data_IF_816055702724
#
_entry.id   IF_816055702724
#
_cell.length_a   1.000
_cell.length_b   1.000
_cell.length_c   1.000
_cell.angle_alpha   90.00
_cell.angle_beta   90.00
_cell.angle_gamma   90.00
#
_symmetry.space_group_name_H-M   'P 1'
#
loop_
_entity.id
_entity.type
_entity.pdbx_description
1 polymer ?
#
# COMPACT_ATOMS: atom_id res chain seq x y z
N UNK A 1 -3.86 -1.11 13.18
CA UNK A 1 -4.94 -0.99 11.42
C UNK A 1 -5.49 -1.92 10.65
N UNK A 2 -6.26 -1.87 10.33
CA UNK A 2 -6.85 -3.33 9.40
C UNK A 2 -6.13 -2.85 7.76
N UNK A 3 -5.65 -3.77 7.12
CA UNK A 3 -5.28 -3.57 5.73
C UNK A 3 -6.08 -2.83 4.94
N UNK A 4 -7.65 -2.95 5.25
CA UNK A 4 -8.56 -2.41 4.04
C UNK A 4 -8.87 -1.17 4.32
N UNK A 5 -8.41 -0.61 5.90
CA UNK A 5 -8.46 0.89 5.92
C UNK A 5 -6.79 1.43 5.45
N UNK A 6 -6.35 0.92 5.58
CA UNK A 6 -4.97 1.13 5.06
C UNK A 6 -5.10 2.00 3.72
N UNK A 7 -6.09 0.83 2.85
CA UNK A 7 -6.16 0.83 1.62
C UNK A 7 -6.69 1.87 1.15
N UNK A 8 -7.87 1.72 1.56
CA UNK A 8 -8.57 3.51 1.54
C UNK A 8 -8.05 4.43 2.05
N UNK A 9 -7.48 4.81 2.78
CA UNK A 9 -6.68 6.05 2.96
C UNK A 9 -5.75 6.05 2.16
N UNK A 10 -4.93 5.01 1.35
CA UNK A 10 -3.86 5.20 -0.01
C UNK A 10 -4.72 5.82 -1.02
N UNK A 11 -6.14 5.15 -1.00
CA UNK A 11 -6.62 5.55 -2.13
C UNK A 11 -7.16 6.65 -2.22
N UNK A 12 -7.33 7.84 -0.91
CA UNK A 12 -8.22 8.92 -0.86
C UNK A 12 -6.73 9.66 -1.31
N UNK A 13 -5.35 9.33 -0.83
CA UNK A 13 -4.16 10.05 -1.49
C UNK A 13 -3.90 10.13 -2.65
N UNK A 14 -4.11 8.86 -3.20
CA UNK A 14 -3.46 8.87 -4.56
C UNK A 14 -4.62 9.56 -5.54
N UNK A 15 -6.21 10.25 -5.03
CA UNK A 15 -7.19 10.68 -5.38
C UNK A 15 -6.79 11.91 -5.25
N UNK A 16 -5.77 12.85 -4.87
CA UNK A 16 -6.17 13.80 -4.30
C UNK A 16 -5.54 14.55 -4.95
N UNK A 17 -5.31 16.07 -5.20
CA UNK A 17 -4.64 16.75 -6.18
C UNK A 17 -3.24 17.01 -5.86
N UNK A 18 -2.44 17.15 -6.46
CA UNK A 18 -0.86 17.33 -5.99
C UNK A 18 -0.61 18.22 -4.92
N UNK A 19 -1.13 18.83 -4.82
CA UNK A 19 -0.59 20.17 -3.58
C UNK A 19 -0.84 19.24 -2.33
N UNK A 20 -2.66 18.81 -2.30
CA UNK A 20 -2.58 17.76 -1.14
C UNK A 20 -1.85 16.73 -0.81
N UNK A 21 -1.40 16.13 -1.76
CA UNK A 21 -0.23 14.72 -2.01
C UNK A 21 0.83 15.10 -1.12
N UNK A 22 1.25 16.80 -1.56
CA UNK A 22 2.78 16.83 -0.90
C UNK A 22 2.62 17.53 0.28
N UNK A 23 1.20 17.95 0.79
CA UNK A 23 1.51 18.43 2.40
C UNK A 23 0.80 16.78 3.16
N UNK A 24 0.23 16.00 2.66
CA UNK A 24 0.49 14.67 3.11
C UNK A 24 1.33 13.67 2.64
N UNK A 25 2.66 14.17 2.56
CA UNK A 25 3.53 13.09 1.76
C UNK A 25 4.32 12.10 3.28
N UNK A 26 4.52 12.92 4.45
CA UNK A 26 4.61 11.70 5.50
C UNK A 26 3.50 10.91 5.71
N UNK A 27 2.59 11.69 5.72
CA UNK A 27 1.36 10.20 6.37
C UNK A 27 1.08 9.49 4.86
N UNK A 28 1.50 9.56 4.16
CA UNK A 28 1.67 8.50 2.72
C UNK A 28 2.60 7.14 3.00
N UNK A 29 3.58 7.99 3.17
CA UNK A 29 4.68 7.10 3.83
C UNK A 29 4.84 6.51 4.94
N UNK A 30 3.97 7.07 5.75
CA UNK A 30 3.69 5.80 7.18
C UNK A 30 2.89 4.56 6.40
N UNK A 31 1.64 5.12 5.77
CA UNK A 31 0.43 4.02 5.11
C UNK A 31 1.45 3.08 4.48
N UNK A 32 2.40 3.38 3.52
CA UNK A 32 2.93 2.61 2.72
C UNK A 32 3.54 1.75 3.44
N UNK A 33 4.39 2.09 4.60
CA UNK A 33 4.97 1.28 5.30
C UNK A 33 4.48 0.16 5.84
N UNK A 34 3.38 0.69 6.78
CA UNK A 34 2.49 -0.27 7.37
C UNK A 34 1.84 -1.20 6.51
N UNK A 35 1.27 -0.73 5.04
CA UNK A 35 1.29 -2.20 3.91
C UNK A 35 2.10 -2.72 3.65
N UNK A 36 3.58 -2.16 3.60
CA UNK A 36 4.69 -3.31 3.27
C UNK A 36 4.45 -4.38 4.12
N UNK A 37 4.23 -4.33 5.81
CA UNK A 37 4.21 -5.18 6.68
C UNK A 37 3.36 -6.04 6.80
N UNK A 38 2.03 -5.57 6.01
CA UNK A 38 1.00 -6.35 5.83
C UNK A 38 1.27 -7.42 4.86
N UNK A 39 1.87 -7.04 4.00
CA UNK A 39 2.36 -7.59 2.24
C UNK A 39 3.19 -8.59 3.12
N UNK A 40 4.30 -8.18 3.47
CA UNK A 40 4.63 -9.21 4.63
C UNK A 40 4.56 -10.60 5.25
N UNK A 41 3.36 -9.90 5.89
CA UNK A 41 2.61 -11.30 7.01
C UNK A 41 1.90 -12.18 5.72
N UNK A 42 1.00 -11.63 4.88
CA UNK A 42 0.48 -12.29 3.94
C UNK A 42 1.52 -13.36 3.04
N UNK A 43 2.36 -13.22 2.85
CA UNK A 43 3.40 -13.99 2.31
C UNK A 43 3.61 -14.62 3.12
N UNK A 44 4.45 -14.84 4.63
CA UNK A 44 4.31 -16.09 5.41
C UNK A 44 2.99 -16.73 6.07
N UNK A 45 1.72 -16.18 5.50
CA UNK A 45 0.62 -16.96 5.82
C UNK A 45 0.34 -17.73 4.43
N UNK A 46 0.59 -17.20 3.28
CA UNK A 46 0.60 -17.82 1.93
C UNK A 46 1.62 -19.36 2.05
N UNK A 47 2.96 -18.88 2.79
CA UNK A 47 3.91 -20.05 2.92
C UNK A 47 3.32 -21.15 3.54
N UNK A 48 2.52 -20.70 4.74
CA UNK A 48 2.39 -21.80 5.46
C UNK A 48 0.92 -22.47 5.30
N UNK A 49 0.16 -21.57 4.29
CA UNK A 49 -1.46 -22.63 3.80
C UNK A 49 -1.45 -23.03 3.47
N UNK A 50 -2.12 -24.60 3.32
CA UNK A 50 -2.14 -25.80 2.63
C UNK A 50 -3.42 -25.97 1.91
N UNK A 51 -4.22 -25.08 2.61
CA UNK A 51 -6.26 -25.28 1.70
C UNK A 51 -5.69 -24.28 0.48
N UNK A 52 -6.20 -24.70 -0.80
CA UNK A 52 -5.95 -24.24 -1.96
C UNK A 52 -7.49 -22.78 -2.03
N UNK A 53 -8.40 -23.03 -1.61
CA UNK A 53 -9.33 -22.03 -1.42
C UNK A 53 -8.87 -20.85 -0.58
N UNK A 54 -8.18 -20.98 0.50
CA UNK A 54 -7.51 -20.09 1.82
C UNK A 54 -6.53 -19.32 0.93
N UNK A 55 -5.09 -20.28 0.07
CA UNK A 55 -4.41 -19.56 -0.72
C UNK A 55 -4.44 -19.00 -1.52
N UNK A 56 -5.79 -18.73 -2.70
CA UNK A 56 -6.19 -18.17 -3.68
C UNK A 56 -6.09 -17.12 -2.81
N UNK A 57 -7.32 -17.05 -1.90
CA UNK A 57 -8.08 -15.69 -1.02
C UNK A 57 -6.89 -15.00 -0.70
N UNK A 58 -5.90 -15.51 0.35
CA UNK A 58 -4.23 -15.18 0.70
C UNK A 58 -3.71 -14.29 -0.50
N UNK A 59 -4.08 -14.89 -1.88
CA UNK A 59 -3.07 -14.66 -2.97
C UNK A 59 -3.88 -13.11 -3.65
N UNK A 60 -5.19 -13.50 -3.50
CA UNK A 60 -6.20 -12.23 -4.47
C UNK A 60 -5.38 -10.71 -3.40
N UNK A 61 -5.83 -10.87 -2.03
CA UNK A 61 -5.18 -9.76 -0.97
C UNK A 61 -3.98 -9.31 -1.41
N UNK A 62 -2.94 -9.91 -1.49
CA UNK A 62 -1.55 -9.78 -1.42
C UNK A 62 -1.13 -9.22 -3.16
N UNK A 63 -1.87 -9.78 -3.72
CA UNK A 63 -2.29 -8.81 -5.27
C UNK A 63 -2.53 -7.13 -5.38
N UNK A 64 -3.72 -7.21 -4.66
CA UNK A 64 -4.29 -6.08 -4.56
C UNK A 64 -3.58 -4.79 -3.61
N UNK A 65 -2.88 -5.28 -2.26
CA UNK A 65 -1.86 -4.53 -1.68
C UNK A 65 -1.17 -4.23 -2.37
N UNK A 66 -0.37 -4.94 -2.97
CA UNK A 66 0.95 -5.09 -3.65
C UNK A 66 0.82 -3.98 -4.77
N UNK A 67 -0.28 -4.28 -5.76
CA UNK A 67 -0.65 -3.18 -6.71
C UNK A 67 -0.58 -2.05 -6.12
N UNK A 68 -1.67 -1.62 -5.12
CA UNK A 68 -1.85 -0.73 -4.13
C UNK A 68 -0.28 0.03 -4.19
N UNK A 69 0.40 -0.74 -2.86
CA UNK A 69 1.82 -0.23 -2.80
C UNK A 69 2.13 0.33 -3.79
N UNK A 70 2.79 -0.29 -4.69
CA UNK A 70 3.55 -0.26 -6.00
C UNK A 70 3.22 1.46 -6.51
N UNK A 71 1.90 1.46 -6.86
CA UNK A 71 0.92 3.17 -7.00
C UNK A 71 1.83 3.73 -6.31
N UNK A 72 1.57 3.92 -4.88
CA UNK A 72 1.86 5.02 -3.65
C UNK A 72 3.32 5.06 -3.62
N UNK A 73 3.90 3.87 -3.82
CA UNK A 73 5.61 4.54 -3.89
C UNK A 73 6.34 5.07 -5.22
N UNK A 74 5.88 4.73 -6.09
CA UNK A 74 5.51 5.84 -7.55
C UNK A 74 5.40 7.71 -7.34
N UNK A 75 4.21 7.11 -6.84
CA UNK A 75 3.40 8.74 -5.67
C UNK A 75 4.78 9.42 -4.93
N UNK A 76 5.07 8.65 -4.20
CA UNK A 76 6.04 9.32 -3.42
C UNK A 76 7.27 9.31 -4.40
N UNK A 77 7.92 9.23 -4.75
CA UNK A 77 8.99 9.44 -6.08
C UNK A 77 8.69 10.44 -6.40
N UNK A 78 7.67 10.58 -6.89
CA UNK A 78 7.54 12.15 -8.08
C UNK A 78 7.37 13.02 -7.22
N UNK A 79 6.66 13.12 -5.71
CA UNK A 79 6.54 14.17 -4.95
C UNK A 79 7.73 14.72 -4.18
N UNK A 80 8.49 13.58 -4.19
CA UNK A 80 9.82 13.45 -3.53
C UNK A 80 10.82 14.55 -4.51
N UNK A 81 10.98 13.94 -5.89
CA UNK A 81 11.31 14.97 -6.79
C UNK A 81 11.07 16.54 -6.60
N UNK A 82 9.23 16.92 -6.53
CA UNK A 82 8.52 18.08 -6.84
C UNK A 82 8.96 18.75 -5.59
N UNK A 83 9.53 18.08 -4.27
CA UNK A 83 10.10 19.03 -3.09
C UNK A 83 11.32 19.30 -3.85
N UNK A 84 12.34 19.07 -4.28
CA UNK A 84 13.96 19.16 -4.74
C UNK A 84 13.76 20.56 -5.33
N UNK A 85 12.54 21.27 -6.02
CA UNK A 85 12.51 22.21 -6.70
C UNK A 85 11.83 23.18 -5.79
#
# INVERSE_FOLDING_TARGET
MKAAELLEKLKGYLGAERRAQIAKYDSIKRVLKKLKKKENALKDKLKKEHDEKARKRLQKEMDVLSAQRKKGVNVLKELKEAKKK
#
